data_IF_271093957451
#
_entry.id   IF_271093957451
#
_cell.length_a   1.000
_cell.length_b   1.000
_cell.length_c   1.000
_cell.angle_alpha   90.00
_cell.angle_beta   90.00
_cell.angle_gamma   90.00
#
_symmetry.space_group_name_H-M   'P 1'
#
loop_
_entity.id
_entity.type
_entity.pdbx_description
1 polymer ?
#
# COMPACT_ATOMS: atom_id res chain seq x y z
N UNK A 1 13.70 5.41 31.13
CA UNK A 1 13.50 5.33 29.87
C UNK A 1 12.60 5.75 29.05
N UNK A 2 11.87 7.30 29.99
CA UNK A 2 10.99 7.81 29.50
C UNK A 2 10.53 9.20 29.67
N UNK A 3 11.97 9.84 30.73
CA UNK A 3 11.73 11.12 30.57
C UNK A 3 13.22 11.69 29.48
N UNK A 4 13.67 10.91 28.34
CA UNK A 4 14.41 11.49 27.56
C UNK A 4 13.49 12.15 26.26
N UNK A 5 12.67 11.49 26.38
CA UNK A 5 11.68 12.21 24.82
C UNK A 5 10.76 13.24 24.82
N UNK A 6 10.78 13.49 26.36
CA UNK A 6 9.54 15.16 26.87
C UNK A 6 11.17 16.27 26.54
N UNK A 7 12.57 15.95 26.46
CA UNK A 7 13.07 16.88 26.56
C UNK A 7 13.53 17.24 25.16
N UNK A 8 14.04 16.80 24.55
CA UNK A 8 14.05 16.78 22.63
C UNK A 8 12.67 17.44 21.92
N UNK A 9 11.56 17.05 22.47
CA UNK A 9 10.32 18.08 21.78
C UNK A 9 10.22 19.41 22.14
N UNK A 10 11.10 19.86 23.10
CA UNK A 10 11.04 21.58 23.38
C UNK A 10 12.29 21.93 23.08
N UNK A 11 12.82 21.77 21.90
CA UNK A 11 13.94 22.02 21.75
C UNK A 11 14.28 23.00 20.17
N UNK A 12 12.19 22.46 19.46
CA UNK A 12 12.50 23.10 18.14
C UNK A 12 11.51 24.93 18.16
N UNK A 13 11.17 25.25 18.89
CA UNK A 13 10.40 26.20 19.23
C UNK A 13 11.02 27.55 19.76
N UNK A 14 12.26 27.76 19.95
CA UNK A 14 12.89 29.28 19.94
C UNK A 14 13.74 29.33 19.44
N UNK A 15 13.60 29.78 18.08
CA UNK A 15 14.52 30.51 17.87
C UNK A 15 14.11 31.15 16.18
N UNK A 16 12.73 31.95 16.30
CA UNK A 16 12.83 33.09 15.56
C UNK A 16 11.35 34.06 16.40
N UNK A 17 12.44 34.82 17.53
CA UNK A 17 11.88 36.34 17.63
C UNK A 17 12.88 37.33 17.92
N UNK A 18 13.39 37.48 17.52
CA UNK A 18 14.63 38.78 17.31
C UNK A 18 15.03 38.88 15.58
N UNK A 19 14.26 40.01 15.16
CA UNK A 19 15.08 40.77 14.06
C UNK A 19 13.53 40.99 12.75
N UNK A 20 12.66 41.67 13.69
CA UNK A 20 10.95 42.09 12.94
C UNK A 20 11.34 43.92 12.90
N UNK A 21 11.47 44.01 14.18
CA UNK A 21 11.10 45.21 14.41
C UNK A 21 12.40 46.37 13.45
N UNK A 22 13.70 45.85 13.87
CA UNK A 22 14.80 46.90 13.14
C UNK A 22 14.73 47.43 11.52
N UNK A 23 14.06 46.33 11.20
CA UNK A 23 13.76 46.65 9.67
C UNK A 23 12.67 47.33 8.98
N UNK A 24 11.62 47.83 10.16
CA UNK A 24 10.79 48.82 9.78
C UNK A 24 11.18 50.65 10.67
N UNK A 25 12.24 50.08 10.76
CA UNK A 25 12.40 52.15 11.21
C UNK A 25 13.59 52.71 10.14
N UNK A 26 14.40 51.53 9.17
CA UNK A 26 14.92 51.41 8.13
C UNK A 26 14.13 51.95 6.97
N UNK A 27 12.86 51.42 7.01
CA UNK A 27 12.13 51.42 5.99
C UNK A 27 11.32 52.66 5.81
N UNK A 28 11.14 53.43 6.69
CA UNK A 28 11.00 54.83 7.32
C UNK A 28 11.91 56.04 6.57
N UNK A 29 12.80 55.75 6.28
CA UNK A 29 13.87 56.95 5.81
C UNK A 29 14.04 56.90 4.51
N UNK A 30 13.40 56.18 3.60
CA UNK A 30 13.29 56.38 2.24
C UNK A 30 11.98 56.35 2.15
N UNK A 31 11.84 57.63 1.89
CA UNK A 31 9.94 58.23 1.22
C UNK A 31 9.77 58.09 0.25
N UNK A 32 9.63 56.39 -0.18
CA UNK A 32 9.19 55.68 -1.16
C UNK A 32 8.22 54.35 -0.99
N UNK A 33 7.38 54.25 -0.61
CA UNK A 33 6.35 53.38 -0.76
C UNK A 33 5.52 53.12 0.17
N UNK A 34 4.57 53.88 0.30
CA UNK A 34 3.20 54.07 1.53
C UNK A 34 2.06 53.00 0.59
N UNK A 35 2.34 52.99 -0.70
CA UNK A 35 1.68 51.66 -1.03
C UNK A 35 2.34 50.13 -1.10
N UNK A 36 3.35 50.33 -1.48
CA UNK A 36 3.80 48.57 -0.77
C UNK A 36 3.95 48.22 0.41
N UNK A 37 3.75 49.48 1.85
CA UNK A 37 3.99 49.00 3.12
C UNK A 37 2.29 48.89 3.48
N UNK A 38 1.03 49.50 2.80
CA UNK A 38 -0.47 49.33 2.86
C UNK A 38 -0.43 47.65 2.29
N UNK A 39 -0.06 47.78 0.78
CA UNK A 39 0.34 46.15 0.10
C UNK A 39 0.46 44.95 1.01
N UNK A 40 1.56 45.15 1.60
CA UNK A 40 1.87 44.38 2.47
C UNK A 40 1.36 44.10 4.19
N UNK A 41 0.63 44.86 4.52
CA UNK A 41 -0.37 44.91 5.82
C UNK A 41 -1.40 44.25 5.29
N UNK A 42 -2.05 44.38 3.93
CA UNK A 42 -2.95 43.98 3.47
C UNK A 42 -2.75 42.50 2.75
N UNK A 43 -2.21 42.05 2.96
CA UNK A 43 -1.19 40.47 2.96
C UNK A 43 -0.94 39.93 4.29
N UNK A 44 -2.15 39.36 4.60
CA UNK A 44 -2.41 38.99 5.63
C UNK A 44 -1.41 37.74 5.47
N UNK A 45 -0.62 37.90 6.78
CA UNK A 45 0.42 36.69 6.57
C UNK A 45 -0.16 35.22 7.36
N UNK A 46 -1.30 35.22 7.42
CA UNK A 46 -2.16 34.04 8.39
C UNK A 46 -2.81 33.16 7.12
N UNK A 47 -2.74 34.20 5.64
CA UNK A 47 -3.42 33.97 4.77
C UNK A 47 -2.64 33.23 4.33
N UNK A 48 -2.93 31.67 4.39
CA UNK A 48 -2.31 30.39 3.67
C UNK A 48 -3.13 30.52 2.38
N UNK A 49 -2.42 30.79 1.52
CA UNK A 49 -3.34 31.14 -0.21
C UNK A 49 -3.07 29.29 -0.32
N UNK A 50 -3.84 28.70 -0.20
CA UNK A 50 -3.76 27.42 -0.70
C UNK A 50 -5.03 27.59 -1.86
N UNK A 51 -3.73 27.29 -2.77
CA UNK A 51 -4.18 27.42 -4.18
C UNK A 51 -4.24 25.27 -4.69
N UNK A 52 -5.89 25.50 -4.59
CA UNK A 52 -6.33 23.96 -4.74
C UNK A 52 -6.26 23.65 -6.21
N UNK A 53 -5.11 23.46 -6.53
CA UNK A 53 -4.39 22.46 -7.72
C UNK A 53 -5.80 21.13 -7.66
N UNK A 54 -6.63 21.12 -8.52
CA UNK A 54 -7.05 19.79 -8.76
C UNK A 54 -6.42 18.97 -9.30
N UNK A 55 -6.87 17.58 -8.72
CA UNK A 55 -6.15 16.35 -9.21
C UNK A 55 -6.31 15.87 -10.72
N UNK A 56 -5.15 15.83 -11.09
CA UNK A 56 -5.18 15.72 -13.10
C UNK A 56 -5.78 14.45 -13.50
N UNK A 57 -6.03 12.91 -12.20
CA UNK A 57 -7.50 12.42 -12.05
C UNK A 57 -7.72 12.20 -11.10
N UNK A 58 -9.66 12.53 -11.84
CA UNK A 58 -10.62 12.39 -10.81
C UNK A 58 -11.45 11.19 -10.65
N UNK A 59 -11.12 10.93 -9.46
CA UNK A 59 -11.22 9.10 -9.32
C UNK A 59 -13.29 9.27 -8.63
N UNK A 60 -13.53 10.69 -8.82
CA UNK A 60 -14.77 9.96 -8.42
C UNK A 60 -15.98 9.77 -9.26
N UNK A 61 -16.74 8.71 -8.24
CA UNK A 61 -17.78 7.98 -9.29
C UNK A 61 -16.90 6.83 -10.32
N UNK A 62 -16.21 7.13 -10.52
CA UNK A 62 -15.50 5.93 -11.44
C UNK A 62 -15.10 4.37 -11.36
N UNK A 63 -14.92 4.04 -12.02
CA UNK A 63 -14.53 1.88 -12.22
C UNK A 63 -13.12 1.79 -12.55
N UNK A 64 -12.65 1.30 -11.59
CA UNK A 64 -11.15 0.55 -12.04
C UNK A 64 -11.01 -0.69 -12.25
N UNK A 65 -10.99 -1.44 -13.17
CA UNK A 65 -10.42 -2.50 -13.39
C UNK A 65 -8.67 -3.05 -13.61
N UNK A 66 -8.53 -4.01 -12.50
CA UNK A 66 -6.84 -4.14 -12.31
C UNK A 66 -7.13 -5.43 -12.93
N UNK A 67 -5.58 -5.60 -13.17
CA UNK A 67 -4.98 -6.67 -13.29
C UNK A 67 -3.26 -6.93 -12.66
N UNK A 68 -3.56 -7.88 -11.72
CA UNK A 68 -2.27 -7.76 -10.90
C UNK A 68 -1.42 -9.11 -10.74
N UNK A 69 -0.26 -9.13 -10.63
CA UNK A 69 0.24 -10.48 -10.24
C UNK A 69 1.17 -10.33 -8.75
N UNK A 70 1.09 -11.59 -8.18
CA UNK A 70 2.26 -11.54 -7.00
C UNK A 70 2.81 -12.73 -6.48
N UNK A 71 3.63 -12.25 -5.77
CA UNK A 71 4.53 -13.58 -4.70
C UNK A 71 3.56 -13.28 -3.05
N UNK A 72 3.36 -14.48 -2.52
CA UNK A 72 3.50 -14.60 -1.07
C UNK A 72 4.42 -15.11 -0.31
N UNK A 73 4.67 -14.81 0.67
CA UNK A 73 5.78 -14.80 1.82
C UNK A 73 4.78 -14.92 3.18
N UNK A 74 6.02 -16.31 3.58
CA UNK A 74 5.62 -16.36 5.17
C UNK A 74 4.21 -17.67 5.05
N UNK A 75 4.05 -17.93 6.13
CA UNK A 75 3.12 -18.98 6.53
C UNK A 75 3.55 -20.55 6.20
N UNK A 76 3.54 -20.97 5.02
CA UNK A 76 4.00 -22.24 4.57
C UNK A 76 5.58 -22.72 4.19
N UNK A 77 6.17 -23.42 4.86
CA UNK A 77 8.03 -23.69 4.56
C UNK A 77 7.83 -24.09 3.19
N UNK A 78 7.16 -25.19 2.84
CA UNK A 78 7.44 -26.08 1.88
C UNK A 78 6.77 -25.50 0.34
N UNK A 79 5.93 -24.67 0.52
CA UNK A 79 5.61 -23.69 -0.77
C UNK A 79 5.54 -22.64 -1.29
N UNK A 80 5.92 -22.45 -2.15
CA UNK A 80 5.69 -21.21 -2.51
C UNK A 80 4.72 -20.81 -3.76
N UNK A 81 3.86 -19.73 -3.55
CA UNK A 81 2.81 -19.32 -3.87
C UNK A 81 2.91 -17.68 -4.80
N UNK A 82 2.69 -18.23 -5.92
CA UNK A 82 2.59 -17.05 -7.15
C UNK A 82 0.65 -17.15 -6.98
N UNK A 83 0.55 -15.88 -7.09
CA UNK A 83 -1.17 -15.21 -7.34
C UNK A 83 -0.69 -14.15 -8.30
N UNK A 84 -2.18 -14.92 -9.87
CA UNK A 84 -1.66 -14.10 -10.51
C UNK A 84 -3.81 -13.51 -10.72
N UNK A 85 -4.19 -12.33 -10.78
CA UNK A 85 -5.46 -11.90 -10.62
C UNK A 85 -5.85 -10.81 -11.17
N UNK A 86 -6.81 -10.37 -11.12
CA UNK A 86 -8.04 -9.03 -11.10
C UNK A 86 -8.53 -8.55 -10.01
N UNK A 87 -8.82 -7.06 -10.46
CA UNK A 87 -9.42 -6.12 -9.08
C UNK A 87 -10.46 -5.43 -9.83
N UNK A 88 -11.43 -5.00 -8.95
CA UNK A 88 -12.46 -4.61 -9.79
C UNK A 88 -13.16 -3.38 -8.78
N UNK A 89 -12.52 -1.74 -8.97
CA UNK A 89 -12.73 -0.49 -7.70
C UNK A 89 -14.00 -0.16 -8.38
N UNK A 90 -14.59 0.17 -7.03
CA UNK A 90 -15.41 1.41 -7.63
C UNK A 90 -15.17 2.55 -6.57
N UNK A 91 -14.78 3.69 -7.30
CA UNK A 91 -14.37 4.96 -6.37
C UNK A 91 -15.88 5.50 -5.89
N UNK A 92 -16.37 5.77 -4.88
CA UNK A 92 -17.40 7.07 -4.29
C UNK A 92 -16.63 7.91 -4.42
N UNK A 93 -15.54 8.57 -3.64
CA UNK A 93 -15.09 9.52 -3.89
C UNK A 93 -13.05 9.31 -3.81
N UNK A 94 -12.61 10.52 -4.07
CA UNK A 94 -11.09 10.49 -4.32
C UNK A 94 -10.49 9.58 -3.31
N UNK A 95 -10.79 9.69 -2.07
CA UNK A 95 -10.29 9.10 -1.17
C UNK A 95 -10.95 8.00 -1.14
N UNK A 96 -11.84 7.21 -1.37
CA UNK A 96 -12.61 6.09 -0.59
C UNK A 96 -12.86 5.25 -2.11
N UNK A 97 -12.36 4.37 -2.13
CA UNK A 97 -13.28 2.98 -2.83
C UNK A 97 -13.25 1.85 -2.35
N UNK A 98 -14.53 1.04 -3.10
CA UNK A 98 -14.62 -0.26 -2.32
C UNK A 98 -14.46 -1.26 -3.78
N UNK A 99 -14.00 -2.79 -3.41
CA UNK A 99 -13.66 -3.28 -4.64
C UNK A 99 -13.86 -4.57 -4.73
N UNK A 100 -14.13 -5.26 -5.17
CA UNK A 100 -14.08 -7.11 -5.23
C UNK A 100 -12.48 -7.54 -6.04
N UNK A 101 -11.96 -8.35 -4.96
CA UNK A 101 -10.46 -9.32 -5.81
C UNK A 101 -10.64 -10.05 -6.21
N UNK A 102 -10.23 -11.09 -7.23
CA UNK A 102 -9.97 -12.49 -7.60
C UNK A 102 -8.30 -12.62 -7.63
N UNK A 103 -8.10 -13.99 -6.94
CA UNK A 103 -6.77 -14.10 -7.46
C UNK A 103 -6.73 -15.47 -7.64
N UNK A 104 -5.91 -16.43 -8.72
CA UNK A 104 -5.80 -17.87 -8.83
C UNK A 104 -4.04 -17.82 -8.10
N UNK A 105 -4.00 -18.99 -7.68
CA UNK A 105 -2.90 -19.30 -6.69
C UNK A 105 -2.36 -20.64 -7.87
N UNK A 106 -1.12 -20.53 -7.88
CA UNK A 106 0.01 -21.01 -8.12
C UNK A 106 0.80 -21.51 -7.19
N UNK A 107 1.17 -22.98 -7.08
CA UNK A 107 1.86 -23.51 -5.82
C UNK A 107 2.89 -24.34 -6.53
N UNK A 108 4.18 -23.78 -6.30
CA UNK A 108 5.92 -24.74 -6.45
C UNK A 108 5.88 -25.33 -5.24
N UNK A 109 7.12 -26.14 -4.67
CA UNK A 109 7.53 -26.23 -4.03
C UNK A 109 8.21 -25.65 -3.88
N UNK A 110 8.90 -25.28 -2.51
CA UNK A 110 9.85 -24.27 -2.10
C UNK A 110 11.24 -25.01 -1.87
N UNK A 111 12.52 -24.48 -2.12
CA UNK A 111 13.74 -25.29 -1.63
C UNK A 111 13.41 -26.03 -0.69
N UNK A 112 12.83 -25.80 0.95
CA UNK A 112 12.94 -26.67 1.84
C UNK A 112 11.85 -27.88 1.81
N UNK A 113 10.60 -27.65 0.69
CA UNK A 113 8.98 -28.60 0.64
C UNK A 113 10.45 -29.39 -0.43
N UNK A 114 11.24 -28.91 -1.77
CA UNK A 114 11.73 -29.84 -2.26
C UNK A 114 12.77 -30.75 -1.63
N UNK A 115 13.68 -30.16 -0.11
CA UNK A 115 14.52 -31.10 0.30
C UNK A 115 13.73 -32.04 1.13
N UNK A 116 12.82 -32.40 1.18
CA UNK A 116 12.03 -33.10 2.35
C UNK A 116 11.64 -34.10 1.22
N UNK A 117 10.77 -33.62 0.10
CA UNK A 117 10.71 -34.97 -0.78
C UNK A 117 11.28 -35.55 -1.41
N UNK A 118 12.31 -35.04 -1.26
CA UNK A 118 13.84 -35.78 -1.72
C UNK A 118 14.47 -36.79 -1.17
N UNK A 119 14.29 -36.06 0.18
CA UNK A 119 14.27 -37.01 1.33
C UNK A 119 13.31 -38.53 1.42
N UNK A 120 12.30 -38.21 1.33
CA UNK A 120 11.11 -38.92 1.42
C UNK A 120 11.11 -39.97 0.47
N UNK A 121 11.63 -39.51 -0.76
CA UNK A 121 11.72 -40.59 -2.21
C UNK A 121 12.90 -40.97 -1.95
N UNK A 122 14.21 -40.95 -1.38
CA UNK A 122 14.79 -41.70 -1.15
C UNK A 122 14.79 -43.04 0.35
N UNK A 123 14.30 -42.50 0.87
CA UNK A 123 13.90 -43.32 2.40
C UNK A 123 13.00 -44.44 1.70
N UNK A 124 12.02 -44.10 1.02
CA UNK A 124 10.98 -44.79 1.04
C UNK A 124 11.79 -45.89 -0.77
N UNK A 125 12.57 -45.64 -1.33
CA UNK A 125 13.14 -46.46 -1.78
C UNK A 125 14.69 -47.43 -1.44
N UNK A 126 14.69 -46.79 0.23
CA UNK A 126 15.57 -47.79 0.82
C UNK A 126 14.51 -48.54 1.92
N UNK A 127 13.54 -48.72 1.91
CA UNK A 127 12.47 -49.24 2.84
C UNK A 127 12.15 -48.89 4.10
N UNK A 128 12.77 -47.51 4.29
CA UNK A 128 12.42 -46.48 5.44
C UNK A 128 11.35 -45.92 5.58
N UNK A 129 11.03 -45.76 7.03
CA UNK A 129 9.84 -44.51 6.97
C UNK A 129 10.28 -43.47 6.47
N UNK A 130 9.24 -42.93 6.13
CA UNK A 130 9.33 -41.60 5.44
C UNK A 130 7.92 -40.61 5.70
N UNK A 131 8.28 -39.40 5.73
CA UNK A 131 7.48 -38.38 6.08
C UNK A 131 7.41 -37.11 5.10
N UNK A 132 6.15 -37.49 4.49
CA UNK A 132 5.92 -35.74 3.18
C UNK A 132 5.60 -34.89 3.96
N UNK A 133 5.99 -33.81 2.96
CA UNK A 133 5.31 -32.70 3.51
C UNK A 133 3.50 -32.70 3.01
N UNK A 134 3.29 -32.25 4.13
CA UNK A 134 1.63 -31.77 4.41
C UNK A 134 1.51 -30.76 4.44
N UNK A 135 0.86 -29.77 3.09
CA UNK A 135 0.59 -29.04 2.83
C UNK A 135 -0.39 -28.33 2.00
N UNK A 136 -1.35 -27.66 2.69
CA UNK A 136 -2.79 -27.28 2.69
C UNK A 136 -2.40 -25.94 1.19
N UNK A 137 -2.57 -26.00 0.47
CA UNK A 137 -2.03 -25.21 -0.53
C UNK A 137 -3.35 -24.16 -1.10
N UNK A 138 -3.28 -22.61 -1.36
CA UNK A 138 -4.23 -22.05 -1.79
C UNK A 138 -4.53 -22.17 -3.43
N UNK A 139 -5.56 -22.37 -3.69
CA UNK A 139 -6.10 -22.67 -5.42
C UNK A 139 -6.58 -21.01 -6.36
N UNK A 140 -7.41 -20.86 -4.97
CA UNK A 140 -8.33 -19.30 -5.72
C UNK A 140 -8.48 -18.40 -4.24
N UNK A 141 -8.82 -17.07 -4.51
CA UNK A 141 -9.27 -16.37 -3.46
C UNK A 141 -10.05 -15.20 -4.11
N UNK A 142 -11.04 -15.00 -3.32
CA UNK A 142 -12.21 -13.95 -3.46
C UNK A 142 -12.21 -13.26 -2.12
N UNK A 143 -12.25 -11.98 -2.47
CA UNK A 143 -11.90 -11.06 -1.34
C UNK A 143 -12.44 -9.66 -1.75
N UNK A 144 -14.09 -8.97 -1.14
CA UNK A 144 -14.34 -8.01 -1.10
C UNK A 144 -13.22 -6.71 -0.10
N UNK A 145 -13.20 -5.60 -0.74
CA UNK A 145 -11.77 -4.36 -0.10
C UNK A 145 -12.37 -3.41 -0.19
N UNK A 146 -12.00 -2.36 0.76
CA UNK A 146 -12.30 -1.32 1.21
C UNK A 146 -11.02 -0.50 1.24
N UNK A 147 -10.50 0.66 0.13
CA UNK A 147 -9.33 0.99 -0.11
C UNK A 147 -9.49 2.59 0.59
N UNK A 148 -8.43 2.67 1.04
CA UNK A 148 -8.64 4.63 1.65
C UNK A 148 -7.13 5.17 1.45
N UNK A 149 -7.49 6.19 0.69
CA UNK A 149 -6.48 7.18 -0.13
C UNK A 149 -6.16 8.42 0.79
N UNK A 150 -5.71 8.16 1.39
CA UNK A 150 -5.20 9.25 2.46
C UNK A 150 -3.64 10.17 1.77
N UNK A 151 -2.95 10.08 0.86
CA UNK A 151 -2.36 10.68 0.54
C UNK A 151 -2.20 10.56 -1.15
N UNK A 152 -2.07 11.99 -1.67
CA UNK A 152 -1.90 11.94 -2.93
C UNK A 152 -0.27 13.26 -3.05
N UNK A 153 0.32 13.20 -4.34
CA UNK A 153 1.12 13.58 -4.86
C UNK A 153 1.17 13.93 -6.61
N UNK A 154 2.08 14.82 -6.86
CA UNK A 154 2.93 15.30 -8.25
C UNK A 154 4.24 15.11 -8.37
N UNK A 155 4.69 14.54 -8.91
CA UNK A 155 5.89 14.40 -9.07
C UNK A 155 6.61 15.16 -10.73
N UNK A 156 7.27 15.31 -10.64
CA UNK A 156 8.05 15.87 -12.00
C UNK A 156 9.16 14.80 -12.45
N UNK A 157 8.72 14.20 -13.94
CA UNK A 157 9.46 13.54 -14.33
C UNK A 157 10.45 14.10 -15.14
N UNK A 158 11.74 13.93 -14.66
CA UNK A 158 12.56 14.87 -15.53
C UNK A 158 12.41 16.03 -16.16
N UNK A 159 11.46 16.41 -16.02
CA UNK A 159 11.38 17.98 -17.03
C UNK A 159 10.37 17.41 -18.03
N UNK A 160 9.84 16.46 -18.06
CA UNK A 160 9.22 15.99 -19.26
C UNK A 160 7.48 15.60 -19.15
N UNK A 161 7.15 15.22 -18.18
CA UNK A 161 6.02 15.66 -17.90
C UNK A 161 5.60 15.38 -16.43
N UNK A 162 4.64 15.35 -15.79
CA UNK A 162 4.04 15.27 -14.48
C UNK A 162 3.39 13.82 -14.10
N UNK A 163 4.16 12.75 -13.11
CA UNK A 163 3.18 12.06 -12.83
C UNK A 163 3.39 12.17 -11.99
N UNK A 164 1.75 10.98 -11.56
CA UNK A 164 1.08 11.75 -10.44
C UNK A 164 0.97 10.24 -9.10
N UNK A 165 1.05 10.40 -8.05
CA UNK A 165 1.17 9.71 -7.61
C UNK A 165 0.07 9.09 -6.21
N UNK A 166 -0.08 8.35 -5.44
CA UNK A 166 -1.17 7.64 -4.62
C UNK A 166 -0.48 6.83 -3.39
N UNK A 167 -0.89 7.00 -2.18
CA UNK A 167 -0.38 5.81 -1.48
C UNK A 167 -1.33 5.82 -1.06
N UNK A 168 -2.09 4.62 -0.43
CA UNK A 168 -3.18 3.66 -0.30
C UNK A 168 -3.05 2.78 0.96
N UNK A 169 -4.23 2.83 1.76
CA UNK A 169 -4.51 1.74 2.91
C UNK A 169 -5.57 1.10 2.08
N UNK A 170 -5.90 -0.49 2.76
CA UNK A 170 -6.73 -1.53 2.15
C UNK A 170 -7.32 -2.73 3.37
N UNK A 171 -8.24 -2.59 3.60
CA UNK A 171 -8.52 -3.44 4.51
C UNK A 171 -9.71 -4.39 3.58
N UNK A 172 -10.17 -5.72 3.71
CA UNK A 172 -10.38 -6.82 3.05
C UNK A 172 -11.10 -7.99 4.09
N UNK A 173 -12.14 -8.67 3.49
CA UNK A 173 -12.41 -9.93 4.00
C UNK A 173 -12.82 -10.98 3.02
N UNK A 174 -12.72 -12.24 2.56
CA UNK A 174 -13.34 -12.97 1.80
C UNK A 174 -12.99 -14.66 2.27
N UNK A 175 -13.02 -15.43 1.17
CA UNK A 175 -12.56 -16.62 1.25
C UNK A 175 -11.23 -17.00 0.31
N UNK A 176 -10.92 -17.84 0.81
CA UNK A 176 -9.64 -18.81 0.03
C UNK A 176 -9.84 -19.89 -0.22
N UNK A 177 -10.15 -20.64 -1.53
CA UNK A 177 -10.46 -22.25 -1.46
C UNK A 177 -8.84 -22.94 -1.64
N UNK A 178 -8.77 -23.40 -0.13
CA UNK A 178 -7.50 -24.73 -0.45
C UNK A 178 -7.73 -25.76 -0.44
N UNK A 179 -6.57 -26.91 -0.87
CA UNK A 179 -6.89 -27.96 -1.03
C UNK A 179 -7.73 -28.91 -0.13
N UNK A 180 -8.02 -28.57 0.42
CA UNK A 180 -9.08 -29.17 1.90
C UNK A 180 -10.28 -28.62 2.01
N UNK A 181 -10.36 -27.36 1.36
CA UNK A 181 -12.06 -26.78 1.85
C UNK A 181 -11.66 -25.02 1.60
N UNK A 182 -12.85 -24.34 1.78
CA UNK A 182 -12.82 -23.07 1.97
C UNK A 182 -12.77 -22.60 3.04
N UNK A 183 -11.80 -21.55 3.33
CA UNK A 183 -11.59 -21.12 4.34
C UNK A 183 -11.99 -19.38 4.30
N UNK A 184 -12.29 -18.45 5.66
CA UNK A 184 -12.46 -17.60 5.42
C UNK A 184 -11.19 -16.75 5.63
N UNK A 185 -10.86 -15.29 5.01
CA UNK A 185 -9.69 -14.77 4.95
C UNK A 185 -9.91 -13.36 5.50
N UNK A 186 -9.03 -12.62 5.97
CA UNK A 186 -8.63 -11.45 5.99
C UNK A 186 -7.22 -11.06 5.53
N UNK A 187 -7.68 -9.72 5.23
CA UNK A 187 -6.28 -8.69 4.45
C UNK A 187 -6.06 -7.41 5.01
N UNK A 188 -5.23 -7.07 5.81
CA UNK A 188 -4.40 -5.76 5.46
C UNK A 188 -3.10 -5.09 5.21
N UNK A 189 -3.16 -4.06 3.98
CA UNK A 189 -2.24 -3.32 3.26
C UNK A 189 -2.43 -2.54 3.11
N UNK A 190 -1.36 -2.02 2.30
CA UNK A 190 -1.44 -0.91 1.81
C UNK A 190 -0.52 -0.84 0.45
N UNK A 191 -0.71 0.04 -0.08
CA UNK A 191 0.46 0.18 -1.54
C UNK A 191 0.87 1.36 -2.20
N UNK A 192 1.56 1.80 -3.19
CA UNK A 192 1.81 3.14 -3.84
C UNK A 192 0.86 2.52 -5.42
N UNK A 193 0.62 3.68 -5.63
CA UNK A 193 -0.28 3.86 -7.36
C UNK A 193 0.30 5.25 -8.04
N UNK A 194 1.26 4.66 -9.28
CA UNK A 194 1.65 5.36 -10.03
C UNK A 194 0.68 5.24 -11.42
N UNK A 195 0.18 7.04 -11.57
CA UNK A 195 -0.87 7.38 -12.67
C UNK A 195 0.12 7.86 -13.52
N UNK A 196 0.39 6.47 -15.23
CA UNK A 196 0.90 7.30 -15.76
C UNK A 196 0.39 8.77 -16.99
N UNK A 197 -1.47 8.02 -16.70
CA UNK A 197 -2.24 8.95 -17.78
C UNK A 197 -3.76 9.21 -16.70
N UNK A 198 -4.21 9.36 -17.63
CA UNK A 198 -5.70 9.32 -16.84
C UNK A 198 -6.82 8.51 -16.83
N UNK A 199 -6.14 7.41 -17.96
CA UNK A 199 -6.51 6.13 -17.23
C UNK A 199 -5.72 4.95 -17.16
N UNK A 200 -4.71 5.06 -16.81
CA UNK A 200 -3.71 3.73 -16.50
C UNK A 200 -2.71 4.14 -15.76
N UNK A 201 -3.05 3.20 -14.42
CA UNK A 201 -2.31 3.53 -13.37
C UNK A 201 -1.13 1.73 -12.95
N UNK A 202 0.02 2.40 -12.94
CA UNK A 202 0.41 1.09 -11.96
C UNK A 202 0.73 1.24 -10.82
N UNK A 203 0.60 0.07 -10.29
CA UNK A 203 0.35 -0.14 -8.57
C UNK A 203 1.61 -1.26 -7.90
N UNK A 204 2.16 -0.53 -6.76
CA UNK A 204 2.96 -1.82 -6.05
C UNK A 204 1.86 -2.06 -4.77
N UNK A 205 1.40 -2.99 -3.84
CA UNK A 205 1.12 -3.48 -3.10
C UNK A 205 1.55 -4.47 -2.18
N UNK A 206 1.61 -4.14 -0.71
CA UNK A 206 1.72 -5.08 0.33
C UNK A 206 0.86 -5.25 1.22
N UNK A 207 0.52 -6.52 1.48
CA UNK A 207 -0.41 -6.55 2.46
C UNK A 207 -0.31 -8.14 3.30
N UNK A 208 -0.81 -7.81 4.62
CA UNK A 208 -0.79 -8.61 5.42
C UNK A 208 -2.07 -9.35 4.86
N UNK A 209 -2.19 -11.23 4.55
CA UNK A 209 -2.90 -12.07 4.55
C UNK A 209 -3.07 -12.81 5.55
N UNK A 210 -4.21 -13.06 6.31
CA UNK A 210 -4.45 -14.54 6.94
C UNK A 210 -5.85 -15.36 6.74
N UNK A 211 -5.40 -17.10 7.35
CA UNK A 211 -6.82 -17.60 7.46
C UNK A 211 -6.16 -18.96 8.00
N UNK A 212 -7.07 -19.93 7.85
CA UNK A 212 -7.04 -20.99 8.80
C UNK A 212 -7.00 -22.27 7.73
N UNK A 213 -5.82 -22.64 7.71
CA UNK A 213 -5.60 -24.26 6.90
C UNK A 213 -5.81 -25.53 7.98
N UNK A 214 -6.24 -26.60 7.21
CA UNK A 214 -5.99 -28.20 7.59
C UNK A 214 -5.14 -28.80 7.04
N UNK A 215 -4.42 -29.27 8.08
CA UNK A 215 -3.29 -30.43 8.07
C UNK A 215 -3.39 -31.74 8.47
N UNK A 216 -2.91 -32.84 8.29
CA UNK A 216 -2.96 -34.43 8.89
C UNK A 216 -3.24 -33.66 10.44
N UNK A 217 -2.43 -33.05 10.78
CA UNK A 217 -1.95 -32.84 12.50
C UNK A 217 -3.24 -32.05 13.18
N UNK A 218 -3.73 -31.02 12.15
CA UNK A 218 -5.43 -30.32 12.72
C UNK A 218 -4.85 -29.33 12.20
N UNK A 219 -6.00 -28.16 12.13
CA UNK A 219 -6.36 -27.09 11.90
C UNK A 219 -5.27 -25.72 12.57
N UNK A 220 -4.12 -25.19 11.67
CA UNK A 220 -3.47 -23.86 11.77
C UNK A 220 -3.74 -22.31 11.49
N UNK A 221 -3.14 -21.22 11.81
CA UNK A 221 -3.30 -20.18 11.30
C UNK A 221 -2.15 -19.91 10.44
N UNK A 222 -2.36 -19.41 8.98
CA UNK A 222 -1.50 -19.21 8.81
C UNK A 222 -1.27 -17.68 8.08
N UNK A 223 -0.08 -17.55 8.34
CA UNK A 223 0.06 -15.70 8.34
C UNK A 223 1.03 -15.47 7.24
N UNK A 224 0.32 -14.73 6.59
CA UNK A 224 1.03 -14.21 5.08
C UNK A 224 1.49 -12.93 4.75
N UNK A 225 2.65 -12.74 3.86
CA UNK A 225 2.69 -11.37 3.67
C UNK A 225 2.42 -11.76 2.07
N UNK A 226 1.40 -10.73 1.10
CA UNK A 226 1.47 -10.91 -0.38
C UNK A 226 2.00 -9.92 -0.95
N UNK A 227 3.21 -9.71 -1.59
CA UNK A 227 3.70 -8.48 -2.42
C UNK A 227 3.05 -8.94 -3.82
N UNK A 228 2.17 -7.44 -4.57
CA UNK A 228 1.60 -7.58 -5.33
C UNK A 228 2.08 -6.12 -6.43
N UNK A 229 2.22 -6.53 -7.87
CA UNK A 229 2.32 -5.53 -9.12
C UNK A 229 1.15 -5.39 -9.64
N UNK A 230 0.63 -5.03 -10.07
CA UNK A 230 -0.54 -4.74 -11.00
C UNK A 230 -0.69 -3.19 -11.90
N UNK A 231 -1.92 -3.27 -12.80
CA UNK A 231 -1.93 -2.21 -13.67
C UNK A 231 -3.27 -1.89 -13.60
N UNK A 232 -3.45 -0.55 -13.41
CA UNK A 232 -5.49 -0.22 -13.68
C UNK A 232 -5.46 0.42 -14.77
N UNK A 233 -7.03 0.19 -15.06
CA UNK A 233 -7.39 1.09 -15.93
C UNK A 233 -8.97 1.91 -15.43
N UNK A 234 -8.49 2.93 -15.55
CA UNK A 234 -9.76 3.61 -14.98
C UNK A 234 -10.86 3.99 -16.08
N UNK A 235 -12.38 4.05 -16.01
CA UNK A 235 -13.36 4.33 -16.81
C UNK A 235 -14.18 5.80 -16.57
#
# INVERSE_FOLDING_TARGET
MKSLIALLSLLVFTSTAFAADDVLGDLDSLGGNKDLVRKARDLDPNNKVRIVQNRLVDRNMRLELGLNYGTVAGGDPYVSTDNVGGRIDFHFTPRFSMGVMYYQSSNDLSSEGQRVYNNAVAAQSSGKEYNYPDSDYAKETTMGVINFYPLYGKLNMFNTGIAQFDVYLLGGYGQVQLRSGAADTYTMGGGVGMWINQHFSARLEARYQAYEDTIASGTRPLDLTVLTAGIGFLL
#
